data_IF_590195885177
#
_entry.id   IF_590195885177
#
_cell.length_a   1.000
_cell.length_b   1.000
_cell.length_c   1.000
_cell.angle_alpha   90.00
_cell.angle_beta   90.00
_cell.angle_gamma   90.00
#
_symmetry.space_group_name_H-M   'P 1'
#
loop_
_entity.id
_entity.type
_entity.pdbx_description
1 polymer ?
#
# COMPACT_ATOMS: atom_id res chain seq x y z
N UNK A 1 -27.18 5.15 21.92
CA UNK A 1 -26.44 4.89 20.50
C UNK A 1 -25.53 5.59 20.40
N UNK A 2 -24.41 4.91 19.51
CA UNK A 2 -23.30 5.65 19.85
C UNK A 2 -23.40 6.01 18.30
N UNK A 3 -23.38 7.49 17.92
CA UNK A 3 -23.51 7.85 16.52
C UNK A 3 -22.68 7.71 15.51
N UNK A 4 -22.77 7.64 14.64
CA UNK A 4 -21.85 6.83 13.28
C UNK A 4 -20.77 7.97 12.95
N UNK A 5 -20.93 9.26 13.45
CA UNK A 5 -19.65 10.01 13.46
C UNK A 5 -18.42 9.96 14.39
N UNK A 6 -19.46 9.53 15.68
CA UNK A 6 -17.88 9.42 16.70
C UNK A 6 -17.29 7.96 16.77
N UNK A 7 -17.73 6.85 15.63
CA UNK A 7 -17.04 5.62 15.41
C UNK A 7 -15.83 6.15 14.16
N UNK A 8 -16.35 6.78 13.17
CA UNK A 8 -15.30 7.22 12.28
C UNK A 8 -14.70 8.07 12.66
N UNK A 9 -14.23 9.11 13.79
CA UNK A 9 -13.84 10.14 14.52
C UNK A 9 -12.60 9.10 15.27
N UNK A 10 -13.15 7.80 16.04
CA UNK A 10 -12.14 7.34 16.62
C UNK A 10 -11.51 6.54 15.65
N UNK A 11 -11.88 5.78 14.70
CA UNK A 11 -11.03 5.10 14.15
C UNK A 11 -10.12 5.85 12.84
N UNK A 12 -10.03 6.95 12.35
CA UNK A 12 -9.59 7.87 12.08
C UNK A 12 -8.03 8.41 13.05
N UNK A 13 -8.40 9.03 13.94
CA UNK A 13 -7.74 8.60 15.82
C UNK A 13 -6.96 7.64 15.68
N UNK A 14 -7.38 6.25 15.51
CA UNK A 14 -6.54 5.21 15.33
C UNK A 14 -5.42 4.84 14.81
N UNK A 15 -6.02 5.61 13.12
CA UNK A 15 -5.00 5.66 11.69
C UNK A 15 -4.23 6.30 11.95
N UNK A 16 -4.34 7.65 12.70
CA UNK A 16 -2.81 8.37 13.30
C UNK A 16 -2.13 8.02 14.02
N UNK A 17 -2.49 7.70 15.17
CA UNK A 17 -1.71 6.95 15.88
C UNK A 17 -0.83 5.93 15.57
N UNK A 18 -1.65 4.99 14.67
CA UNK A 18 -0.95 4.02 14.04
C UNK A 18 0.18 4.55 13.58
N UNK A 19 0.65 5.53 12.20
CA UNK A 19 1.12 5.93 11.74
C UNK A 19 2.21 6.85 12.35
N UNK A 20 2.19 7.58 13.17
CA UNK A 20 2.58 8.31 13.99
C UNK A 20 3.73 7.38 15.13
N UNK A 21 2.92 6.34 15.81
CA UNK A 21 3.90 5.01 15.95
C UNK A 21 5.70 4.83 15.14
N UNK A 22 4.69 4.70 13.75
CA UNK A 22 5.53 3.97 12.60
C UNK A 22 6.63 5.36 11.87
N UNK A 23 6.65 6.27 12.59
CA UNK A 23 7.85 7.76 12.00
C UNK A 23 7.27 8.10 11.33
N UNK A 24 5.94 8.43 11.01
CA UNK A 24 5.50 8.95 9.68
C UNK A 24 4.61 10.44 10.87
N UNK A 25 4.89 12.07 10.39
CA UNK A 25 4.34 13.09 10.52
C UNK A 25 3.24 12.75 10.17
N UNK A 26 1.90 13.13 10.90
CA UNK A 26 0.65 12.95 10.49
C UNK A 26 0.01 14.13 10.92
N UNK A 27 -1.26 14.68 10.34
CA UNK A 27 -2.01 15.59 9.94
C UNK A 27 -3.15 14.90 9.47
N UNK A 28 -4.58 15.01 10.63
CA UNK A 28 -5.64 14.85 10.22
C UNK A 28 -6.17 16.11 9.47
N UNK A 29 -7.39 15.80 9.14
CA UNK A 29 -8.00 16.60 8.23
C UNK A 29 -9.74 17.26 9.05
N UNK A 30 -9.22 18.77 9.05
CA UNK A 30 -10.17 19.03 10.39
C UNK A 30 -11.73 18.21 9.31
N UNK A 31 -12.50 18.17 9.95
CA UNK A 31 -13.96 17.57 10.16
C UNK A 31 -14.57 18.35 9.12
N UNK A 32 -14.79 18.24 7.65
CA UNK A 32 -15.77 18.94 6.65
C UNK A 32 -16.90 19.31 7.40
N UNK A 33 -17.04 20.23 8.41
CA UNK A 33 -18.14 20.92 8.45
C UNK A 33 -18.58 22.60 7.55
N UNK A 34 -19.17 22.47 6.88
CA UNK A 34 -19.70 23.65 6.08
C UNK A 34 -19.13 24.88 5.88
N UNK A 35 -17.43 24.88 5.89
CA UNK A 35 -16.94 26.20 5.47
C UNK A 35 -15.78 25.64 4.37
N UNK A 36 -15.77 24.59 3.56
CA UNK A 36 -15.14 24.04 2.40
C UNK A 36 -15.75 23.66 1.53
N UNK A 37 -15.83 24.46 0.28
CA UNK A 37 -16.75 23.45 -0.82
C UNK A 37 -15.51 22.22 -1.79
N UNK A 38 -14.59 21.60 -0.53
CA UNK A 38 -13.92 20.86 -1.28
C UNK A 38 -13.58 19.95 0.05
N UNK A 39 -13.54 18.77 -1.04
CA UNK A 39 -13.39 16.89 -0.49
C UNK A 39 -11.74 17.61 -0.37
N UNK A 40 -11.46 17.18 1.23
CA UNK A 40 -10.02 16.86 1.79
C UNK A 40 -10.14 15.35 2.04
N UNK A 41 -8.83 14.46 1.76
CA UNK A 41 -8.49 13.28 2.64
C UNK A 41 -8.39 13.30 3.83
N UNK A 42 -9.01 12.68 4.74
CA UNK A 42 -9.25 12.39 5.99
C UNK A 42 -7.90 12.31 6.98
N UNK A 43 -6.83 11.29 5.92
CA UNK A 43 -5.51 12.12 6.96
C UNK A 43 -4.37 12.37 5.71
N UNK A 44 -3.26 13.01 6.35
CA UNK A 44 -2.30 13.39 5.50
C UNK A 44 -0.83 13.02 5.96
N UNK A 45 0.02 11.59 5.60
CA UNK A 45 0.79 11.23 6.52
C UNK A 45 2.68 11.57 5.46
N UNK A 46 3.19 12.03 6.30
CA UNK A 46 4.77 11.66 5.34
C UNK A 46 5.80 11.49 6.35
N UNK A 47 6.96 10.26 5.64
CA UNK A 47 8.12 10.43 6.48
C UNK A 47 9.01 11.15 5.86
N UNK A 48 8.97 12.18 5.06
CA UNK A 48 9.96 12.53 4.31
C UNK A 48 10.17 12.41 3.23
N UNK A 49 10.51 11.16 2.87
CA UNK A 49 10.29 10.58 1.45
C UNK A 49 8.97 10.31 0.84
N UNK A 50 8.18 9.68 1.49
CA UNK A 50 6.89 9.28 0.74
C UNK A 50 6.07 10.02 1.60
N UNK A 51 4.89 10.27 0.85
CA UNK A 51 3.65 11.57 1.16
C UNK A 51 2.46 10.45 0.80
N UNK A 52 1.37 10.40 2.41
CA UNK A 52 -0.03 9.56 1.62
C UNK A 52 -0.69 10.53 2.07
N UNK A 53 -1.78 10.91 1.02
CA UNK A 53 -3.22 11.32 1.22
C UNK A 53 -4.31 10.42 0.96
N UNK A 54 -4.48 9.80 2.67
CA UNK A 54 -5.59 8.85 2.66
C UNK A 54 -7.23 8.83 3.59
N UNK A 55 -7.97 8.44 2.36
CA UNK A 55 -9.04 8.61 3.02
C UNK A 55 -9.50 7.31 3.50
N UNK A 56 -10.32 7.33 4.80
CA UNK A 56 -10.53 6.37 5.80
C UNK A 56 -12.00 5.74 5.71
N UNK A 57 -12.09 4.59 5.88
CA UNK A 57 -13.22 4.56 6.20
C UNK A 57 -13.92 2.99 6.97
N UNK A 58 -14.65 2.87 7.59
CA UNK A 58 -14.70 1.43 8.68
C UNK A 58 -16.27 0.90 8.59
N UNK A 59 -16.23 -0.32 8.45
CA UNK A 59 -17.37 -1.28 8.40
C UNK A 59 -17.47 -2.36 9.45
N UNK A 60 -18.65 -3.00 10.04
CA UNK A 60 -18.84 -3.84 10.61
C UNK A 60 -18.43 -5.23 10.24
N UNK A 61 -18.47 -4.95 8.85
CA UNK A 61 -18.49 -6.21 7.77
C UNK A 61 -19.31 -6.25 6.68
N UNK A 62 -19.98 -5.34 5.99
CA UNK A 62 -20.41 -5.43 5.02
C UNK A 62 -19.20 -4.60 4.28
N UNK A 63 -19.30 -4.87 2.82
CA UNK A 63 -18.74 -3.93 1.96
C UNK A 63 -18.66 -2.69 2.29
N UNK A 64 -17.65 -2.06 2.17
CA UNK A 64 -16.90 -0.37 1.95
C UNK A 64 -17.94 -0.05 0.34
N UNK A 65 -18.30 0.73 0.66
CA UNK A 65 -18.29 1.79 -1.00
C UNK A 65 -18.12 3.56 -1.01
N UNK A 66 -16.88 3.58 -1.68
CA UNK A 66 -17.04 5.42 -1.83
C UNK A 66 -17.88 5.31 -3.59
N UNK A 67 -17.83 6.65 -3.54
CA UNK A 67 -18.55 7.34 -4.61
C UNK A 67 -17.28 7.77 -5.47
N UNK A 68 -17.67 7.52 -6.82
CA UNK A 68 -16.34 8.39 -7.83
C UNK A 68 -16.46 9.58 -7.75
N UNK A 69 -16.55 10.57 -7.04
CA UNK A 69 -16.60 11.83 -6.67
C UNK A 69 -15.69 11.63 -5.62
N UNK A 70 -15.81 10.92 -4.61
CA UNK A 70 -15.02 11.00 -3.28
C UNK A 70 -13.63 10.47 -3.52
N UNK A 71 -13.30 9.64 -4.87
CA UNK A 71 -12.00 9.27 -5.20
C UNK A 71 -11.34 9.52 -6.07
N UNK A 72 -12.35 10.37 -7.00
CA UNK A 72 -11.86 11.62 -7.77
C UNK A 72 -11.40 12.49 -7.06
N UNK A 73 -12.06 13.57 -5.88
CA UNK A 73 -11.70 14.02 -4.91
C UNK A 73 -10.19 13.85 -4.24
N UNK A 74 -9.85 12.54 -4.36
CA UNK A 74 -8.66 12.35 -3.04
C UNK A 74 -7.40 12.08 -4.27
N UNK A 75 -8.35 11.53 -5.60
CA UNK A 75 -6.81 11.31 -6.04
C UNK A 75 -6.16 13.14 -7.31
N UNK A 76 -7.19 13.64 -7.28
CA UNK A 76 -6.79 15.16 -7.44
C UNK A 76 -6.03 15.87 -6.27
N UNK A 77 -6.57 15.52 -5.15
CA UNK A 77 -5.59 16.30 -4.05
C UNK A 77 -4.30 15.54 -4.09
N UNK A 78 -4.37 13.98 -4.21
CA UNK A 78 -3.01 13.54 -3.93
C UNK A 78 -2.20 14.10 -5.00
N UNK A 79 -2.20 14.24 -6.57
CA UNK A 79 -1.67 14.81 -7.43
C UNK A 79 -0.83 16.25 -7.12
N UNK A 80 -1.44 16.70 -6.57
CA UNK A 80 -1.66 18.78 -6.77
C UNK A 80 -0.84 18.42 -5.50
N UNK A 81 -0.99 17.48 -4.45
CA UNK A 81 -0.37 18.07 -3.22
C UNK A 81 1.60 17.16 -3.13
N UNK A 82 1.65 16.18 -4.30
CA UNK A 82 2.49 15.60 -4.49
C UNK A 82 2.50 14.14 -3.70
N UNK A 83 1.27 13.79 -3.24
CA UNK A 83 1.17 12.76 -1.90
C UNK A 83 0.65 11.36 -2.90
N UNK A 84 0.29 10.19 -2.23
CA UNK A 84 0.23 8.75 -3.06
C UNK A 84 -1.23 8.96 -2.38
N UNK A 85 -2.22 8.29 -3.54
CA UNK A 85 -3.06 8.29 -2.63
C UNK A 85 -3.78 7.10 -2.41
N UNK A 86 -4.42 7.06 -0.95
CA UNK A 86 -4.51 5.50 -0.53
C UNK A 86 -6.12 5.53 0.40
N UNK A 87 -6.88 4.17 -0.02
CA UNK A 87 -7.92 4.40 0.57
C UNK A 87 -7.45 3.39 1.94
N UNK A 88 -7.82 3.53 3.20
CA UNK A 88 -7.77 2.78 4.18
C UNK A 88 -9.22 2.47 4.85
N UNK A 89 -8.82 0.76 4.31
CA UNK A 89 -10.22 0.05 5.02
C UNK A 89 -9.84 -0.50 6.51
N UNK A 90 -10.95 -0.52 7.26
CA UNK A 90 -11.03 -1.30 8.43
C UNK A 90 -12.67 -1.70 8.95
N UNK A 91 -12.20 -3.18 8.79
CA UNK A 91 -13.25 -3.77 9.10
C UNK A 91 -13.47 -4.13 10.93
N UNK A 92 -14.51 -4.55 11.73
CA UNK A 92 -14.23 -4.73 13.16
C UNK A 92 -13.91 -6.30 13.18
N UNK A 93 -12.82 -6.21 14.15
CA UNK A 93 -11.60 -7.46 14.29
C UNK A 93 -11.04 -7.50 13.40
N UNK A 94 -10.52 -6.80 12.31
CA UNK A 94 -9.67 -6.84 11.86
C UNK A 94 -8.57 -5.56 11.87
N UNK A 95 -7.16 -5.65 11.34
CA UNK A 95 -6.40 -4.58 11.11
C UNK A 95 -6.79 -3.35 10.36
N UNK A 96 -6.07 -2.33 9.85
CA UNK A 96 -6.41 -1.74 8.66
C UNK A 96 -5.58 -2.07 7.24
N UNK A 97 -5.89 -2.11 6.37
CA UNK A 97 -6.15 -2.65 5.03
C UNK A 97 -5.85 -1.36 4.05
N UNK A 98 -4.74 -1.03 3.31
CA UNK A 98 -4.74 -0.19 2.26
C UNK A 98 -4.60 -0.52 0.94
N UNK A 99 -5.32 0.25 -0.33
CA UNK A 99 -5.14 0.29 -1.19
C UNK A 99 -4.90 1.70 -2.38
N UNK A 100 -4.63 1.46 -3.47
CA UNK A 100 -4.21 2.32 -4.12
C UNK A 100 -5.48 2.51 -5.01
N UNK A 101 -6.33 3.66 -5.24
CA UNK A 101 -7.66 3.35 -5.86
C UNK A 101 -7.59 2.57 -7.35
N UNK A 102 -6.58 2.47 -7.80
CA UNK A 102 -6.68 2.15 -9.42
C UNK A 102 -6.73 0.43 -8.96
N UNK A 103 -6.86 0.08 -8.28
CA UNK A 103 -7.11 -1.45 -7.42
C UNK A 103 -8.06 -1.57 -7.10
N UNK A 104 -9.00 -0.91 -7.05
CA UNK A 104 -10.15 -1.20 -6.30
C UNK A 104 -11.39 -1.32 -7.58
N UNK A 105 -12.25 -2.28 -7.10
CA UNK A 105 -13.38 -3.09 -8.29
C UNK A 105 -14.26 -1.80 -7.73
N UNK A 106 -14.38 -1.46 -9.43
CA UNK A 106 -15.57 -0.73 -9.79
C UNK A 106 -17.36 -0.99 -10.23
N UNK A 107 -18.15 -0.41 -9.73
CA UNK A 107 -19.93 -1.04 -9.32
C UNK A 107 -19.91 -0.59 -10.96
N UNK A 108 -20.76 -1.26 -11.45
CA UNK A 108 -21.66 -0.47 -13.11
C UNK A 108 -22.38 1.35 -12.52
N UNK A 109 -22.46 1.08 -11.23
CA UNK A 109 -22.86 2.37 -11.02
C UNK A 109 -21.79 3.92 -10.50
N UNK A 110 -20.42 3.19 -10.79
CA UNK A 110 -19.07 3.77 -10.73
C UNK A 110 -18.53 4.07 -9.49
N UNK A 111 -19.45 3.52 -8.53
CA UNK A 111 -18.74 3.26 -7.19
C UNK A 111 -17.72 2.49 -6.67
N UNK A 112 -16.73 2.96 -6.26
CA UNK A 112 -15.38 2.06 -5.65
C UNK A 112 -15.79 1.09 -4.57
N UNK A 113 -15.68 -0.12 -4.82
CA UNK A 113 -16.16 -1.16 -3.82
C UNK A 113 -15.09 -1.97 -2.59
N UNK A 114 -14.89 -1.90 -1.60
CA UNK A 114 -13.96 -3.04 -0.77
C UNK A 114 -14.36 -4.24 0.53
N UNK A 115 -14.87 -5.19 -0.73
CA UNK A 115 -15.07 -6.49 0.62
C UNK A 115 -14.53 -6.59 1.33
N UNK A 116 -14.75 -7.57 3.07
CA UNK A 116 -13.89 -7.79 3.65
C UNK A 116 -12.24 -8.93 3.46
N UNK A 117 -13.19 -9.93 2.44
CA UNK A 117 -12.67 -10.93 1.72
C UNK A 117 -11.60 -10.16 0.87
N UNK A 118 -11.30 -9.31 0.39
CA UNK A 118 -10.57 -8.61 -0.60
C UNK A 118 -9.82 -7.84 0.14
N UNK A 119 -10.27 -7.08 1.25
CA UNK A 119 -9.63 -6.86 2.19
C UNK A 119 -8.57 -7.35 2.54
N UNK A 120 -8.70 -8.87 3.35
CA UNK A 120 -7.63 -9.68 4.21
C UNK A 120 -6.25 -10.25 2.84
N UNK A 121 -7.16 -10.23 1.81
CA UNK A 121 -6.46 -11.40 0.42
C UNK A 121 -5.14 -10.31 -0.07
N UNK A 122 -6.05 -9.06 -0.42
CA UNK A 122 -4.90 -7.92 -1.33
C UNK A 122 -4.78 -6.66 -1.15
N UNK A 123 -4.98 -6.51 0.10
CA UNK A 123 -5.02 -5.18 0.92
C UNK A 123 -3.33 -5.09 1.73
N UNK A 124 -3.34 -3.61 1.28
CA UNK A 124 -1.57 -3.67 2.07
C UNK A 124 -1.88 -3.42 3.27
N UNK A 125 -1.23 -4.11 3.95
CA UNK A 125 -0.89 -4.12 5.38
C UNK A 125 -0.49 -2.62 6.17
N UNK A 126 -0.49 -2.14 7.12
CA UNK A 126 0.66 -1.42 7.39
C UNK A 126 1.87 -1.73 7.94
N UNK A 127 2.88 -2.51 7.65
CA UNK A 127 3.79 -2.82 7.59
C UNK A 127 4.39 -2.54 6.63
N UNK A 128 3.62 -2.95 5.52
CA UNK A 128 3.64 -2.77 3.45
C UNK A 128 3.38 -1.33 3.01
N UNK A 129 2.57 -0.54 3.52
CA UNK A 129 1.85 0.64 3.58
C UNK A 129 3.56 1.32 3.78
N UNK A 130 4.33 1.10 5.08
CA UNK A 130 5.43 1.75 5.93
C UNK A 130 6.54 1.28 5.23
N UNK A 131 6.78 0.31 4.40
CA UNK A 131 7.83 -0.16 3.58
C UNK A 131 8.51 -1.09 4.81
N UNK A 132 8.25 -1.58 6.05
CA UNK A 132 9.00 -2.43 6.87
C UNK A 132 8.79 -3.13 6.75
N UNK A 133 7.75 -3.73 5.55
CA UNK A 133 7.76 -5.34 4.88
C UNK A 133 7.62 -4.94 3.48
N UNK A 134 7.54 -5.66 2.77
CA UNK A 134 7.27 -6.23 0.65
C UNK A 134 6.72 -7.34 1.01
N UNK A 135 5.11 -7.62 0.32
CA UNK A 135 4.79 -8.63 -0.18
C UNK A 135 5.33 -9.01 -1.47
N UNK A 136 5.97 -10.25 -1.42
CA UNK A 136 6.34 -11.15 -2.75
C UNK A 136 5.53 -11.71 -3.79
N UNK A 137 5.07 -11.39 -4.59
CA UNK A 137 3.88 -12.49 -5.06
C UNK A 137 5.16 -13.93 -5.44
N UNK A 138 4.64 -14.74 -5.23
CA UNK A 138 5.36 -15.62 -6.18
C UNK A 138 5.55 -15.33 -7.74
N UNK A 139 5.08 -14.89 -8.50
CA UNK A 139 5.56 -14.67 -9.75
C UNK A 139 6.60 -13.35 -9.83
N UNK A 140 6.76 -12.67 -9.01
CA UNK A 140 7.98 -11.36 -8.60
C UNK A 140 9.07 -12.42 -7.80
N UNK A 141 8.77 -13.64 -7.79
CA UNK A 141 10.48 -14.64 -7.34
C UNK A 141 10.71 -15.07 -8.52
N UNK A 142 11.60 -14.59 -9.44
CA UNK A 142 12.68 -14.38 -10.01
C UNK A 142 13.38 -15.56 -9.43
N UNK A 143 12.72 -17.08 -9.87
CA UNK A 143 14.09 -17.91 -9.52
C UNK A 143 15.34 -17.88 -10.56
N UNK A 144 16.24 -17.33 -9.22
CA UNK A 144 17.07 -17.25 -9.91
C UNK A 144 17.74 -18.50 -10.62
N UNK A 145 17.32 -18.89 -11.89
CA UNK A 145 18.28 -20.16 -12.37
C UNK A 145 19.47 -20.01 -12.08
N UNK A 146 19.99 -21.17 -11.35
CA UNK A 146 21.27 -21.11 -10.36
C UNK A 146 22.22 -20.95 -12.06
N UNK A 147 23.88 -21.20 -11.72
CA UNK A 147 24.43 -20.52 -12.55
C UNK A 147 24.17 -21.80 -14.21
N UNK A 148 24.30 -21.08 -15.17
CA UNK A 148 23.90 -21.97 -16.10
C UNK A 148 24.48 -22.81 -16.19
N UNK A 149 24.11 -23.92 -17.09
CA UNK A 149 25.26 -25.36 -17.00
C UNK A 149 26.94 -24.87 -17.59
N UNK A 150 27.15 -23.76 -18.52
CA UNK A 150 27.89 -23.25 -19.05
C UNK A 150 28.85 -22.50 -17.87
N UNK A 151 28.28 -22.02 -16.75
CA UNK A 151 28.69 -21.09 -15.56
C UNK A 151 29.39 -22.93 -14.74
N UNK A 152 28.50 -23.54 -14.93
CA UNK A 152 29.50 -24.83 -13.67
C UNK A 152 30.02 -25.34 -14.38
N UNK A 153 30.09 -25.69 -15.64
CA UNK A 153 31.04 -26.15 -16.47
C UNK A 153 32.82 -25.84 -16.08
N UNK A 154 32.90 -24.40 -16.88
CA UNK A 154 33.84 -23.11 -16.44
C UNK A 154 34.28 -23.32 -14.74
N UNK A 155 33.04 -23.18 -13.58
CA UNK A 155 33.70 -23.50 -12.27
C UNK A 155 34.49 -24.78 -11.81
N UNK A 156 33.78 -25.65 -12.47
CA UNK A 156 34.28 -27.05 -12.21
C UNK A 156 35.85 -27.43 -13.02
N UNK A 157 35.77 -27.00 -14.10
CA UNK A 157 37.28 -26.54 -14.75
C UNK A 157 38.52 -25.85 -14.19
N UNK A 158 37.87 -24.66 -13.21
CA UNK A 158 39.21 -24.25 -12.08
C UNK A 158 39.47 -25.31 -11.05
N UNK A 159 38.35 -25.58 -10.63
CA UNK A 159 38.25 -26.65 -9.00
C UNK A 159 39.20 -27.50 -9.88
N UNK A 160 38.94 -28.16 -10.74
CA UNK A 160 40.05 -29.01 -11.08
C UNK A 160 41.22 -28.54 -11.38
N UNK A 161 41.46 -27.44 -11.95
CA UNK A 161 42.99 -27.08 -12.06
C UNK A 161 43.07 -26.72 -13.52
N UNK A 162 42.39 -27.15 -14.54
CA UNK A 162 41.98 -27.41 -15.78
C UNK A 162 42.57 -25.73 -16.68
N UNK A 163 41.91 -24.74 -15.68
CA UNK A 163 41.91 -22.84 -16.34
C UNK A 163 42.62 -22.53 -15.00
N UNK A 164 42.57 -21.02 -15.33
CA UNK A 164 43.31 -20.11 -13.80
C UNK A 164 41.95 -19.65 -13.92
N UNK A 165 41.89 -19.17 -12.61
CA UNK A 165 40.41 -18.00 -12.08
C UNK A 165 40.54 -17.17 -13.22
N UNK A 166 41.79 -16.46 -13.77
CA UNK A 166 41.71 -15.01 -14.39
C UNK A 166 41.01 -15.27 -16.04
N UNK A 167 41.45 -16.57 -16.45
CA UNK A 167 40.70 -17.62 -17.84
C UNK A 167 39.38 -17.60 -17.75
N UNK A 168 38.83 -17.88 -16.49
CA UNK A 168 37.54 -18.47 -15.97
C UNK A 168 36.34 -16.90 -16.24
N UNK A 169 37.14 -15.84 -15.28
CA UNK A 169 36.34 -14.19 -15.23
C UNK A 169 36.34 -13.99 -16.90
N UNK A 170 37.61 -14.49 -17.47
CA UNK A 170 37.29 -14.03 -19.00
C UNK A 170 36.27 -14.39 -19.75
N UNK A 171 35.34 -15.80 -19.65
CA UNK A 171 35.09 -16.72 -20.05
C UNK A 171 33.28 -16.76 -19.48
N UNK A 172 33.24 -15.72 -18.59
CA UNK A 172 32.05 -15.22 -18.10
C UNK A 172 31.11 -13.92 -18.18
N UNK A 173 32.48 -12.79 -18.25
CA UNK A 173 32.23 -11.89 -19.08
C UNK A 173 31.40 -11.72 -20.31
#
# INVERSE_FOLDING_TARGET
MVNANSKGDRRERELVNLLDERGFAVMRAPASGSSTDRELPDVLAGDGEVFYAIEAKSSSGRPIYLTGEEVEALVYFSRNFGAKPRIAARFDREDWYFFHPADLYVTDGGNYRVKKETALAEGEDLAELTGESKKVTLDEIQVDEGPSRETLDVLNAVKNGDISVEDAAAMLD
#
